data_IF_289994397892
#
_entry.id   IF_289994397892
#
_cell.length_a   1.000
_cell.length_b   1.000
_cell.length_c   1.000
_cell.angle_alpha   90.00
_cell.angle_beta   90.00
_cell.angle_gamma   90.00
#
_symmetry.space_group_name_H-M   'P 1'
#
loop_
_entity.id
_entity.type
_entity.pdbx_description
1 polymer ?
#
# COMPACT_ATOMS: atom_id res chain seq x y z
N UNK A 1 5.46 19.27 3.91
CA UNK A 1 6.92 19.08 3.67
C UNK A 1 7.26 17.41 2.88
N UNK A 2 8.27 17.01 1.75
CA UNK A 2 8.04 15.74 1.42
C UNK A 2 8.59 14.79 2.58
N UNK A 3 8.11 13.56 2.30
CA UNK A 3 7.98 12.48 3.63
C UNK A 3 9.27 11.82 2.85
N UNK A 4 10.30 11.60 3.99
CA UNK A 4 11.91 11.32 3.28
C UNK A 4 11.78 9.37 3.78
N UNK A 5 12.69 8.70 3.16
CA UNK A 5 11.79 7.24 3.50
C UNK A 5 14.04 6.70 3.15
N UNK A 6 14.14 6.38 4.17
CA UNK A 6 15.53 5.64 4.44
C UNK A 6 15.96 4.82 3.33
N UNK A 7 14.88 4.19 2.82
CA UNK A 7 15.65 2.70 1.42
C UNK A 7 14.17 3.05 0.50
N UNK A 8 14.85 2.53 -0.67
CA UNK A 8 13.60 2.46 -1.89
C UNK A 8 14.20 2.18 -3.40
N UNK A 9 13.17 2.17 -4.28
CA UNK A 9 13.94 1.90 -5.89
C UNK A 9 12.80 3.14 -6.39
N UNK A 10 13.77 3.61 -7.22
CA UNK A 10 13.26 4.70 -8.21
C UNK A 10 13.10 4.29 -9.31
N UNK A 11 12.62 3.95 -10.19
CA UNK A 11 12.00 3.35 -11.60
C UNK A 11 11.52 4.34 -12.79
N UNK A 12 11.89 3.72 -13.56
CA UNK A 12 11.27 4.65 -14.99
C UNK A 12 9.72 3.94 -15.30
N UNK A 13 8.86 4.70 -15.70
CA UNK A 13 7.44 4.33 -16.31
C UNK A 13 8.13 3.14 -17.18
N UNK A 14 7.73 1.74 -17.17
CA UNK A 14 8.34 0.83 -18.11
C UNK A 14 9.08 -0.25 -17.78
N UNK A 15 9.71 -0.09 -16.32
CA UNK A 15 10.80 -0.87 -15.49
C UNK A 15 10.04 -1.81 -14.85
N UNK A 16 10.57 -2.69 -14.36
CA UNK A 16 10.62 -3.99 -13.83
C UNK A 16 11.14 -4.30 -12.89
N UNK A 17 10.98 -4.67 -11.27
CA UNK A 17 12.22 -5.48 -10.63
C UNK A 17 11.36 -6.52 -9.91
N UNK A 18 12.55 -7.91 -10.36
CA UNK A 18 11.93 -8.93 -9.64
C UNK A 18 12.88 -9.77 -8.92
N UNK A 19 11.96 -10.52 -8.07
CA UNK A 19 12.79 -10.76 -6.66
C UNK A 19 12.21 -12.72 -6.56
N UNK A 20 13.30 -13.42 -6.52
CA UNK A 20 13.15 -15.00 -6.49
C UNK A 20 12.82 -14.63 -4.38
N UNK A 21 11.52 -14.62 -4.31
CA UNK A 21 11.27 -15.10 -2.82
C UNK A 21 11.29 -16.76 -2.36
N UNK A 22 11.25 -17.29 -3.12
CA UNK A 22 10.83 -19.07 -2.94
C UNK A 22 12.10 -19.68 -1.69
N UNK A 23 11.03 -20.33 -0.76
CA UNK A 23 11.31 -20.83 0.43
C UNK A 23 11.75 -19.70 1.42
N UNK A 24 11.65 -18.53 1.47
CA UNK A 24 11.90 -17.54 2.46
C UNK A 24 11.22 -17.63 3.28
N UNK A 25 9.87 -18.35 3.22
CA UNK A 25 8.88 -18.07 4.11
C UNK A 25 8.09 -16.26 4.47
N UNK A 26 8.07 -15.57 3.61
CA UNK A 26 7.56 -14.47 3.39
C UNK A 26 6.19 -14.68 3.22
N UNK A 27 5.33 -13.77 3.95
CA UNK A 27 3.99 -14.00 3.84
C UNK A 27 3.27 -12.51 3.05
N UNK A 28 3.73 -11.30 3.20
CA UNK A 28 3.46 -9.81 3.02
C UNK A 28 4.78 -9.52 1.86
N UNK A 29 4.27 -8.57 0.94
CA UNK A 29 5.04 -7.67 0.51
C UNK A 29 4.53 -6.26 0.48
N UNK A 30 4.84 -5.28 1.53
CA UNK A 30 4.87 -3.58 2.10
C UNK A 30 5.81 -2.50 1.48
N UNK A 31 5.28 -1.58 0.68
CA UNK A 31 5.83 -0.49 0.46
C UNK A 31 5.14 1.12 0.63
N UNK A 32 5.90 1.60 0.20
CA UNK A 32 4.62 3.15 -0.05
C UNK A 32 5.33 3.51 -1.40
N UNK A 33 3.85 4.13 -2.19
CA UNK A 33 4.84 4.11 -3.83
C UNK A 33 3.84 6.10 -3.98
N UNK A 34 5.00 6.57 -4.68
CA UNK A 34 4.65 7.37 -5.34
C UNK A 34 5.32 8.33 -6.58
N UNK A 35 4.60 9.00 -7.08
CA UNK A 35 5.90 9.45 -8.64
C UNK A 35 7.10 10.37 -7.80
N UNK A 36 7.91 10.17 -8.46
CA UNK A 36 8.98 10.89 -7.96
C UNK A 36 9.04 12.65 -8.34
N UNK A 37 9.60 13.10 -6.87
CA UNK A 37 9.91 14.79 -7.76
C UNK A 37 10.89 15.10 -7.64
N UNK A 38 11.35 15.70 -8.60
CA UNK A 38 12.44 16.00 -9.07
C UNK A 38 12.48 17.10 -9.04
N UNK A 39 13.04 17.94 -7.93
CA UNK A 39 13.38 19.38 -7.15
C UNK A 39 12.75 20.28 -7.09
N UNK A 40 11.54 20.46 -6.92
CA UNK A 40 10.39 21.27 -7.46
C UNK A 40 10.78 21.78 -8.86
N UNK A 41 10.58 21.02 -9.77
CA UNK A 41 10.23 21.23 -11.24
C UNK A 41 8.85 20.59 -11.67
N UNK A 42 8.34 21.61 -12.43
CA UNK A 42 7.10 20.85 -12.74
C UNK A 42 6.52 19.41 -12.81
N UNK A 43 5.33 19.58 -12.32
CA UNK A 43 4.31 18.97 -11.90
C UNK A 43 3.77 17.47 -13.39
N UNK A 44 4.46 17.17 -14.13
CA UNK A 44 4.70 16.10 -15.64
C UNK A 44 4.75 14.69 -15.14
N UNK A 45 3.91 14.26 -15.80
CA UNK A 45 3.63 12.63 -15.52
C UNK A 45 2.72 12.07 -14.74
N UNK A 46 3.02 10.73 -15.20
CA UNK A 46 2.27 10.15 -14.41
C UNK A 46 2.88 8.49 -14.67
N UNK A 47 2.26 7.92 -13.65
CA UNK A 47 2.65 6.26 -13.30
C UNK A 47 1.57 5.71 -12.76
N UNK A 48 1.94 4.41 -13.14
CA UNK A 48 1.09 3.28 -11.72
C UNK A 48 2.09 2.35 -11.30
N UNK A 49 1.87 2.00 -10.72
CA UNK A 49 2.35 0.57 -9.72
C UNK A 49 1.20 -1.09 -9.66
N UNK A 50 2.26 -1.88 -10.03
CA UNK A 50 1.88 -2.77 -10.37
C UNK A 50 2.61 -3.78 -9.46
N UNK A 51 1.96 -5.08 -8.57
CA UNK A 51 2.84 -6.27 -8.00
C UNK A 51 2.27 -7.39 -8.76
N UNK A 52 3.30 -8.29 -9.71
CA UNK A 52 2.45 -9.96 -9.66
C UNK A 52 3.54 -10.98 -8.97
N UNK A 53 2.84 -11.54 -9.29
CA UNK A 53 3.07 -13.08 -7.98
C UNK A 53 3.44 -13.72 -9.10
N UNK A 54 4.06 -14.88 -9.14
CA UNK A 54 5.07 -16.01 -10.09
C UNK A 54 4.10 -15.93 -11.59
N UNK A 55 3.36 -16.40 -11.84
CA UNK A 55 2.73 -16.44 -13.66
C UNK A 55 1.54 -15.99 -13.50
N UNK A 56 1.22 -14.98 -12.56
CA UNK A 56 0.01 -14.44 -12.76
C UNK A 56 -0.59 -13.47 -13.69
N UNK A 57 -1.53 -13.44 -14.52
CA UNK A 57 -1.48 -12.50 -15.61
C UNK A 57 -2.37 -11.59 -15.29
N UNK A 58 -2.85 -11.56 -13.50
CA UNK A 58 -3.65 -10.03 -13.20
C UNK A 58 -2.59 -9.60 -11.94
N UNK A 59 -2.21 -8.43 -12.08
CA UNK A 59 -1.68 -7.68 -10.27
C UNK A 59 -2.23 -7.99 -9.44
N UNK A 60 -1.97 -8.59 -8.18
CA UNK A 60 -2.40 -8.38 -7.08
C UNK A 60 -2.84 -7.23 -6.65
N UNK A 61 -1.91 -6.46 -7.00
CA UNK A 61 -1.99 -4.78 -6.60
C UNK A 61 -1.66 -4.33 -7.43
N UNK A 62 -2.23 -2.80 -7.72
CA UNK A 62 -2.15 -1.76 -8.90
C UNK A 62 -3.12 -0.36 -7.94
N UNK A 63 -2.21 0.35 -7.99
CA UNK A 63 -2.29 1.83 -7.44
C UNK A 63 -2.96 2.49 -8.03
N UNK A 64 -3.66 2.54 -9.28
CA UNK A 64 -4.25 3.42 -10.31
C UNK A 64 -3.69 4.66 -10.46
N UNK A 65 -3.30 5.49 -11.21
CA UNK A 65 -2.92 6.28 -11.85
C UNK A 65 -2.38 7.24 -10.59
N UNK A 66 -1.18 7.66 -10.67
CA UNK A 66 -0.32 8.52 -9.58
C UNK A 66 0.09 9.67 -10.46
N UNK A 67 -0.12 10.81 -9.75
CA UNK A 67 0.54 12.33 -10.71
C UNK A 67 1.07 13.20 -9.40
N UNK A 68 1.35 14.33 -9.12
CA UNK A 68 2.22 15.02 -8.88
C UNK A 68 0.81 15.50 -7.16
N UNK A 69 0.27 15.17 -7.72
CA UNK A 69 -1.36 15.52 -6.88
C UNK A 69 -1.78 14.48 -6.25
N UNK A 70 -1.09 13.35 -6.41
CA UNK A 70 -1.63 12.03 -5.53
C UNK A 70 -0.71 11.98 -4.46
N UNK A 71 -1.28 11.66 -3.54
CA UNK A 71 -0.81 11.48 -1.93
C UNK A 71 -0.25 10.01 -1.95
N UNK A 72 1.28 10.00 -1.30
CA UNK A 72 1.95 8.06 -1.23
C UNK A 72 0.82 7.45 -0.29
N UNK A 73 0.40 6.40 -1.22
CA UNK A 73 0.44 5.38 -0.99
C UNK A 73 0.70 4.17 -0.60
N UNK A 74 0.04 3.36 0.57
CA UNK A 74 0.70 2.41 1.24
C UNK A 74 0.18 0.97 0.61
N UNK A 75 1.24 -0.05 0.51
CA UNK A 75 0.23 -1.00 0.14
C UNK A 75 0.53 -2.51 1.08
N UNK A 76 0.08 -3.54 1.09
CA UNK A 76 0.52 -4.22 1.56
C UNK A 76 -0.34 -5.89 1.06
N UNK A 77 0.78 -6.88 0.09
CA UNK A 77 0.07 -7.43 -0.99
C UNK A 77 0.53 -9.12 -0.12
N UNK A 78 -0.56 -9.49 -0.29
CA UNK A 78 -0.22 -11.47 0.21
C UNK A 78 0.38 -11.90 -1.07
N UNK A 79 1.91 -12.45 0.00
CA UNK A 79 2.96 -13.10 -0.93
C UNK A 79 3.42 -14.64 -0.62
N UNK A 80 1.72 -14.97 0.05
CA UNK A 80 2.22 -16.44 1.24
C UNK A 80 2.28 -17.27 -0.05
N UNK A 81 3.62 -18.17 0.35
CA UNK A 81 3.78 -19.08 -1.01
C UNK A 81 4.04 -18.86 -2.27
N UNK A 82 4.57 -17.61 -2.60
CA UNK A 82 5.00 -17.40 -3.51
C UNK A 82 6.72 -17.52 -4.13
N UNK A 83 6.74 -17.75 -5.16
CA UNK A 83 8.12 -17.98 -5.81
C UNK A 83 9.03 -16.84 -6.31
N UNK A 84 8.14 -16.00 -6.80
CA UNK A 84 8.51 -14.35 -7.84
C UNK A 84 7.55 -13.43 -7.11
N UNK A 85 8.25 -12.73 -6.82
CA UNK A 85 7.34 -11.18 -6.61
C UNK A 85 8.30 -10.05 -8.07
N UNK A 86 7.27 -9.99 -8.77
CA UNK A 86 7.54 -8.82 -9.29
C UNK A 86 6.92 -7.44 -9.12
N UNK A 87 7.57 -6.16 -9.52
CA UNK A 87 7.45 -4.61 -9.33
C UNK A 87 7.45 -4.11 -10.31
N UNK A 88 6.33 -3.45 -10.63
CA UNK A 88 6.15 -3.08 -12.13
C UNK A 88 5.89 -1.56 -11.89
N UNK A 89 6.72 -0.31 -12.52
CA UNK A 89 6.18 0.99 -12.82
C UNK A 89 6.05 0.85 -13.88
N UNK A 90 4.48 1.61 -14.26
CA UNK A 90 4.37 1.38 -15.84
C UNK A 90 3.89 3.40 -15.93
N UNK A 91 4.07 3.68 -17.12
CA UNK A 91 4.43 4.89 -17.75
C UNK A 91 2.68 4.81 -17.88
N UNK A 92 2.17 6.60 -17.54
CA UNK A 92 0.74 6.74 -17.75
C UNK A 92 0.52 7.67 -18.52
N UNK A 93 1.62 8.44 -18.55
CA UNK A 93 1.50 9.66 -19.58
C UNK A 93 2.51 9.37 -20.53
N UNK A 94 2.19 9.57 -21.72
CA UNK A 94 3.09 9.32 -22.78
C UNK A 94 3.38 10.31 -23.41
N UNK A 95 2.78 11.49 -23.01
CA UNK A 95 2.75 13.33 -23.94
C UNK A 95 3.78 13.64 -23.39
N UNK A 96 4.75 13.21 -21.74
CA UNK A 96 5.46 13.37 -22.24
C UNK A 96 7.03 13.04 -21.91
N UNK A 97 8.06 13.26 -21.87
CA UNK A 97 9.22 12.61 -21.92
C UNK A 97 9.06 11.64 -20.83
N UNK A 98 9.67 10.40 -20.87
CA UNK A 98 9.68 9.47 -19.88
C UNK A 98 10.64 9.54 -18.53
N UNK A 99 11.57 10.53 -18.93
CA UNK A 99 12.30 10.48 -17.90
C UNK A 99 11.20 11.74 -16.54
N UNK A 100 9.85 11.71 -16.88
CA UNK A 100 9.19 12.47 -16.00
C UNK A 100 8.67 11.41 -15.27
N UNK A 101 8.33 10.28 -15.79
CA UNK A 101 8.14 9.10 -15.45
C UNK A 101 8.34 8.02 -14.46
N UNK A 102 8.74 8.56 -13.44
CA UNK A 102 9.47 8.12 -12.48
C UNK A 102 8.54 7.55 -11.52
N UNK A 103 8.20 6.46 -10.92
CA UNK A 103 7.88 5.73 -9.65
C UNK A 103 8.59 5.48 -8.56
N UNK A 104 8.31 6.24 -7.38
CA UNK A 104 9.59 5.46 -6.14
C UNK A 104 8.71 4.83 -5.62
N UNK A 105 9.18 3.17 -4.74
CA UNK A 105 9.01 2.48 -3.82
C UNK A 105 9.77 2.95 -2.33
N UNK A 106 8.74 2.72 -1.65
CA UNK A 106 9.80 3.42 -0.47
C UNK A 106 9.45 2.46 0.25
N UNK A 107 10.38 2.41 1.50
CA UNK A 107 10.00 1.32 2.25
C UNK A 107 9.91 -0.02 1.66
N UNK A 108 10.45 -0.28 1.19
CA UNK A 108 10.32 -1.62 0.54
C UNK A 108 10.79 -2.65 1.16
N UNK A 109 9.30 -3.73 1.82
CA UNK A 109 9.59 -4.89 2.53
C UNK A 109 9.47 -6.02 2.17
N UNK A 110 10.07 -7.07 2.59
CA UNK A 110 9.35 -8.63 2.36
C UNK A 110 9.33 -8.96 3.68
N UNK A 111 8.10 -9.20 4.37
CA UNK A 111 7.49 -9.89 6.02
C UNK A 111 6.94 -11.20 6.35
N UNK A 112 7.65 -11.88 6.78
CA UNK A 112 7.26 -13.39 7.35
C UNK A 112 5.96 -13.05 8.33
N UNK A 113 4.92 -13.55 8.94
CA UNK A 113 3.93 -13.77 9.38
C UNK A 113 4.42 -13.03 10.87
N UNK A 114 3.02 -12.59 11.86
CA UNK A 114 3.15 -12.74 13.18
C UNK A 114 4.14 -11.61 13.72
N UNK A 115 4.48 -10.43 13.03
CA UNK A 115 5.09 -9.44 13.37
C UNK A 115 4.72 -8.76 15.00
N UNK A 116 5.49 -9.18 15.67
CA UNK A 116 5.56 -8.25 17.35
C UNK A 116 4.92 -6.76 17.19
N UNK A 117 3.85 -6.17 17.66
CA UNK A 117 3.65 -4.56 17.44
C UNK A 117 3.35 -3.84 18.66
N UNK A 118 3.89 -2.70 18.83
CA UNK A 118 3.13 -1.60 20.25
C UNK A 118 1.80 -1.07 19.84
N UNK A 119 1.53 -0.80 18.80
CA UNK A 119 0.49 -0.31 18.12
C UNK A 119 -0.22 0.09 16.94
N UNK A 120 -1.35 -0.26 16.69
CA UNK A 120 -2.32 0.51 14.94
C UNK A 120 -2.99 1.27 15.38
N UNK A 121 -3.06 1.87 14.41
CA UNK A 121 -3.70 3.72 14.00
C UNK A 121 -4.10 3.92 12.63
N UNK A 122 -5.32 3.75 12.30
CA UNK A 122 -5.81 5.05 11.10
C UNK A 122 -4.54 5.55 11.08
N UNK A 123 -4.19 6.23 10.07
CA UNK A 123 -3.75 7.30 9.71
C UNK A 123 -4.21 8.66 9.42
N UNK A 124 -5.67 8.26 9.24
CA UNK A 124 -6.35 9.73 9.08
C UNK A 124 -7.65 8.97 10.21
N UNK A 125 -8.35 9.81 11.51
CA UNK A 125 -9.51 9.59 11.36
C UNK A 125 -10.68 10.29 10.94
N UNK A 126 -11.85 9.80 10.27
CA UNK A 126 -12.36 10.58 9.48
C UNK A 126 -13.78 9.83 8.97
N UNK A 127 -15.01 10.22 9.10
CA UNK A 127 -16.11 9.93 8.94
C UNK A 127 -16.07 9.20 7.37
N UNK A 128 -16.45 8.46 6.94
CA UNK A 128 -16.44 7.48 5.72
C UNK A 128 -18.08 7.42 5.54
N UNK A 129 -18.70 7.76 4.11
CA UNK A 129 -19.83 8.31 4.23
C UNK A 129 -19.92 7.19 3.06
N UNK A 130 -21.13 6.71 2.40
CA UNK A 130 -21.39 5.33 1.74
C UNK A 130 -23.15 5.44 1.56
N UNK A 131 -23.72 5.69 0.49
CA UNK A 131 -25.20 5.56 0.34
C UNK A 131 -25.65 4.32 1.01
N UNK A 132 -27.23 4.19 0.88
CA UNK A 132 -27.87 3.55 1.55
C UNK A 132 -27.72 2.19 0.49
N UNK A 133 -26.94 0.48 1.43
CA UNK A 133 -27.03 -0.16 0.69
C UNK A 133 -25.61 -0.48 0.14
N UNK A 134 -24.75 1.11 -0.42
CA UNK A 134 -23.03 0.59 -0.96
C UNK A 134 -22.66 0.37 0.46
N UNK A 135 -20.97 0.14 0.52
CA UNK A 135 -20.00 -0.41 1.08
C UNK A 135 -19.68 1.11 1.05
N UNK A 136 -19.44 1.34 2.64
CA UNK A 136 -17.87 3.01 2.25
C UNK A 136 -16.37 2.55 1.93
N UNK A 137 -15.81 3.39 1.44
CA UNK A 137 -14.32 3.19 1.01
C UNK A 137 -13.70 3.65 2.52
N UNK A 138 -13.39 2.62 3.46
CA UNK A 138 -12.58 2.19 4.02
C UNK A 138 -11.13 1.63 3.70
N UNK A 139 -9.80 2.72 4.59
CA UNK A 139 -8.94 2.15 4.93
C UNK A 139 -8.18 1.02 4.55
N UNK A 140 -7.66 0.62 3.23
CA UNK A 140 -6.89 -0.57 3.21
C UNK A 140 -6.16 -0.88 3.99
N UNK A 141 -5.39 0.13 4.67
CA UNK A 141 -3.97 -0.26 5.42
C UNK A 141 -4.56 0.76 6.84
N UNK A 142 -3.41 0.02 8.23
CA UNK A 142 -3.39 1.47 9.10
C UNK A 142 -2.21 0.96 9.60
N UNK A 143 -1.70 2.12 10.06
CA UNK A 143 0.02 2.38 10.48
C UNK A 143 -0.01 1.70 11.82
N UNK A 144 1.45 1.30 11.38
CA UNK A 144 1.72 0.15 12.75
C UNK A 144 3.12 0.87 13.17
N UNK A 145 2.98 0.71 14.49
CA UNK A 145 4.64 1.00 14.92
C UNK A 145 5.02 -0.45 15.29
N UNK A 146 5.95 -1.04 15.00
CA UNK A 146 7.16 -1.97 15.27
C UNK A 146 7.39 -2.04 16.47
N UNK A 147 8.19 -0.54 16.57
CA UNK A 147 9.28 -0.31 17.14
C UNK A 147 9.43 0.75 17.80
N UNK A 148 10.37 1.63 18.24
CA UNK A 148 10.60 2.75 18.91
C UNK A 148 10.65 4.06 17.72
N UNK A 149 11.14 2.78 16.61
CA UNK A 149 12.10 3.83 15.08
C UNK A 149 11.43 3.65 14.19
N UNK A 150 10.49 2.08 13.92
CA UNK A 150 9.92 1.35 13.01
C UNK A 150 8.33 1.49 12.55
N UNK A 151 7.54 1.96 11.69
CA UNK A 151 6.28 2.05 11.34
C UNK A 151 6.50 1.39 9.82
N UNK A 152 4.93 0.98 10.21
CA UNK A 152 4.66 0.07 8.54
C UNK A 152 3.30 0.20 8.24
N UNK A 153 2.87 -0.11 7.05
CA UNK A 153 1.52 -0.11 6.54
C UNK A 153 1.27 -1.88 6.87
N UNK A 154 0.37 -2.12 6.92
CA UNK A 154 -0.65 -3.11 7.37
C UNK A 154 -1.84 -2.88 6.98
N UNK A 155 -2.09 -4.44 6.16
CA UNK A 155 -3.77 -4.64 5.62
C UNK A 155 -4.73 -4.63 6.72
N UNK A 156 -6.07 -3.85 6.45
CA UNK A 156 -7.24 -4.45 7.49
C UNK A 156 -8.11 -4.90 6.92
N UNK A 157 -8.44 -6.24 7.52
CA UNK A 157 -9.91 -6.79 7.45
C UNK A 157 -11.01 -6.02 8.02
N UNK A 158 -11.75 -5.47 7.69
CA UNK A 158 -12.92 -4.89 7.90
C UNK A 158 -14.31 -5.75 8.35
N UNK A 159 -15.00 -5.69 9.62
CA UNK A 159 -16.35 -6.24 9.79
C UNK A 159 -17.10 -5.91 8.92
N UNK A 160 -18.58 -6.69 8.72
CA UNK A 160 -19.46 -7.00 7.83
C UNK A 160 -20.18 -5.15 8.30
N UNK A 161 -20.54 -4.54 7.20
CA UNK A 161 -21.03 -3.60 7.49
C UNK A 161 -22.52 -3.43 7.02
N UNK A 162 -23.97 -3.24 7.96
CA UNK A 162 -24.79 -3.38 7.68
C UNK A 162 -25.36 -1.80 6.95
N UNK A 163 -25.42 -1.94 5.51
CA UNK A 163 -25.87 -0.38 5.03
C UNK A 163 -27.34 0.14 4.65
N UNK A 164 -28.00 -1.01 5.13
CA UNK A 164 -29.40 -1.42 4.43
C UNK A 164 -30.17 0.16 5.20
N UNK A 165 -29.68 0.59 6.31
CA UNK A 165 -30.28 1.51 7.62
C UNK A 165 -29.32 2.74 7.41
N UNK A 166 -29.98 4.01 7.15
CA UNK A 166 -29.29 5.34 7.98
C UNK A 166 -29.18 5.66 9.19
N UNK A 167 -27.93 5.19 9.56
CA UNK A 167 -27.07 5.06 10.63
C UNK A 167 -25.61 5.61 11.20
N UNK A 168 -25.42 5.93 12.17
CA UNK A 168 -23.68 6.10 12.35
C UNK A 168 -23.31 4.85 12.98
N UNK A 169 -22.27 3.95 12.53
CA UNK A 169 -21.99 2.86 13.04
C UNK A 169 -20.49 2.99 13.36
N UNK A 170 -19.80 2.26 14.41
CA UNK A 170 -18.23 2.12 14.52
C UNK A 170 -18.07 0.79 13.57
N UNK A 171 -17.03 1.08 12.95
CA UNK A 171 -16.65 -0.27 12.51
C UNK A 171 -15.34 -0.90 12.65
N UNK A 172 -15.13 -1.91 12.88
CA UNK A 172 -14.25 -2.33 13.38
C UNK A 172 -13.34 -3.24 12.17
N UNK A 173 -11.80 -2.96 12.33
CA UNK A 173 -11.10 -3.43 11.60
C UNK A 173 -9.65 -4.16 12.17
N UNK A 174 -9.45 -5.60 11.79
CA UNK A 174 -8.91 -6.39 12.43
C UNK A 174 -7.10 -6.46 11.89
N UNK A 175 -6.30 -5.64 12.21
CA UNK A 175 -5.28 -5.53 11.55
C UNK A 175 -4.25 -6.93 11.02
N UNK A 176 -4.06 -7.18 9.75
CA UNK A 176 -3.79 -8.84 8.96
C UNK A 176 -1.73 -8.57 9.51
N UNK A 177 -1.32 -9.90 9.71
CA UNK A 177 -0.07 -10.15 9.81
C UNK A 177 0.98 -9.49 11.15
N UNK A 178 -0.13 -9.56 12.07
CA UNK A 178 0.55 -8.73 13.51
C UNK A 178 0.24 -10.02 14.73
N UNK A 179 1.20 -10.45 15.73
CA UNK A 179 1.00 -11.50 16.59
C UNK A 179 0.23 -11.71 17.32
N UNK A 180 -0.65 -10.48 17.57
CA UNK A 180 -1.75 -9.98 18.95
C UNK A 180 -2.56 -9.26 18.28
N UNK A 181 -3.42 -9.55 16.65
CA UNK A 181 -4.50 -8.54 16.30
C UNK A 181 -5.86 -8.28 16.96
N UNK A 182 -5.65 -9.37 18.01
CA UNK A 182 -6.87 -9.08 19.02
C UNK A 182 -6.94 -7.32 19.75
N UNK A 183 -5.63 -7.44 20.24
CA UNK A 183 -4.98 -6.26 21.25
C UNK A 183 -4.64 -4.79 20.20
N UNK A 184 -4.85 -5.33 18.72
CA UNK A 184 -4.40 -4.17 17.95
C UNK A 184 -5.36 -3.81 17.16
N UNK A 185 -6.84 -3.61 17.29
CA UNK A 185 -7.74 -3.49 16.34
C UNK A 185 -8.04 -2.45 15.99
N UNK A 186 -8.40 -1.80 14.89
CA UNK A 186 -8.55 -0.13 14.46
C UNK A 186 -9.81 0.46 14.35
N UNK A 187 -10.26 1.37 14.80
CA UNK A 187 -11.77 1.35 14.61
C UNK A 187 -11.79 2.75 13.16
N UNK A 188 -13.12 2.48 12.43
CA UNK A 188 -13.83 3.46 11.59
C UNK A 188 -15.00 3.99 11.69
#
# INVERSE_FOLDING_TARGET
KPTEYAAGLSMLGGSEAVYNVEGKGYEAFRAYVSLSFDNGQDAEGAVSFEVYVDDEKTARYRSGVMTHATKNLALDVDIKGAKIVKLVTKTEDSSVDNSKNIGNWCDTKFVSSNVAVKSAKLKEKDFYYAEKGAQPSLPQTAEVQVDDTHTGAFRIAWSEIDTSKADVVDVEGTVLGIADPENHKVKA
#
